data_IF_302887641432
#
_entry.id   IF_302887641432
#
_cell.length_a   1.000
_cell.length_b   1.000
_cell.length_c   1.000
_cell.angle_alpha   90.00
_cell.angle_beta   90.00
_cell.angle_gamma   90.00
#
_symmetry.space_group_name_H-M   'P 1'
#
loop_
_entity.id
_entity.type
_entity.pdbx_description
1 polymer ?
#
# COMPACT_ATOMS: atom_id res chain seq x y z
N UNK A 1 16.60 -11.90 35.96
CA UNK A 1 16.46 -12.20 37.13
C UNK A 1 17.45 -12.81 38.08
N UNK A 2 17.57 -12.98 39.90
CA UNK A 2 18.79 -13.29 39.78
C UNK A 2 18.05 -13.46 41.47
N UNK A 3 18.87 -14.28 41.93
CA UNK A 3 18.48 -14.97 43.31
C UNK A 3 19.76 -15.20 44.01
N UNK A 4 19.76 -14.18 45.45
CA UNK A 4 20.74 -14.81 46.20
C UNK A 4 20.92 -16.86 46.94
N UNK A 5 21.91 -16.74 47.48
CA UNK A 5 22.06 -18.04 48.00
C UNK A 5 21.12 -18.00 49.52
N UNK A 6 21.34 -17.21 50.00
CA UNK A 6 20.55 -17.09 51.17
C UNK A 6 20.52 -15.61 51.59
N UNK A 7 19.84 -15.32 52.34
CA UNK A 7 19.25 -13.70 53.33
C UNK A 7 20.72 -13.06 53.30
N UNK A 8 21.66 -13.78 54.00
CA UNK A 8 23.01 -12.95 53.89
C UNK A 8 24.01 -12.60 53.13
N UNK A 9 23.89 -12.99 51.77
CA UNK A 9 24.68 -13.25 50.60
C UNK A 9 24.54 -12.65 49.76
N UNK A 10 25.73 -11.61 49.19
CA UNK A 10 25.22 -10.27 48.71
C UNK A 10 25.79 -10.81 47.05
N UNK A 11 25.12 -10.12 45.98
CA UNK A 11 25.08 -9.80 44.84
C UNK A 11 25.77 -8.81 43.80
N UNK A 12 26.04 -8.84 42.92
CA UNK A 12 26.58 -7.92 42.07
C UNK A 12 26.49 -7.95 40.70
N UNK A 13 25.44 -6.83 39.82
CA UNK A 13 25.35 -6.93 38.42
C UNK A 13 26.02 -6.08 37.79
N UNK A 14 26.56 -6.57 36.69
CA UNK A 14 27.64 -5.79 35.72
C UNK A 14 26.57 -5.57 34.43
N UNK A 15 27.08 -4.57 33.98
CA UNK A 15 27.00 -4.63 32.10
C UNK A 15 27.93 -5.00 31.38
N UNK A 16 28.65 -5.97 30.76
CA UNK A 16 29.64 -6.55 30.42
C UNK A 16 30.65 -6.60 31.53
N UNK A 17 31.51 -5.69 31.60
CA UNK A 17 32.91 -5.91 32.83
C UNK A 17 32.23 -4.53 33.11
N UNK A 18 31.10 -3.24 33.34
CA UNK A 18 31.62 -2.34 34.13
C UNK A 18 30.18 -2.82 35.60
N UNK A 19 30.50 -2.77 36.28
CA UNK A 19 29.85 -2.46 37.70
C UNK A 19 28.84 -1.65 37.64
N UNK A 20 27.30 -2.03 37.75
CA UNK A 20 25.92 -1.46 38.03
C UNK A 20 25.42 -1.33 39.42
N UNK A 21 25.63 -2.19 40.40
CA UNK A 21 25.41 -2.42 41.42
C UNK A 21 26.53 -4.02 42.41
N UNK A 22 26.66 -3.33 43.45
CA UNK A 22 27.51 -4.37 44.63
C UNK A 22 26.76 -3.82 46.02
N UNK A 23 25.85 -5.62 46.31
CA UNK A 23 25.13 -5.26 47.40
C UNK A 23 23.67 -4.11 47.05
N UNK A 24 23.87 -3.19 48.07
CA UNK A 24 22.99 -2.29 47.74
C UNK A 24 23.52 -1.28 47.41
N UNK A 25 24.71 -1.24 47.32
CA UNK A 25 25.59 0.19 46.81
C UNK A 25 25.55 0.23 44.98
N UNK A 26 25.08 1.51 44.70
CA UNK A 26 24.81 1.60 43.27
C UNK A 26 26.06 2.03 42.58
N UNK A 27 26.70 1.40 41.50
CA UNK A 27 27.76 2.04 40.72
C UNK A 27 27.56 2.47 40.16
N UNK A 28 26.66 2.63 39.00
CA UNK A 28 26.16 3.28 37.59
C UNK A 28 25.71 4.57 37.96
N UNK A 29 25.87 5.73 37.33
CA UNK A 29 25.38 7.07 37.34
C UNK A 29 24.21 6.57 36.57
N UNK A 30 23.68 5.62 35.55
CA UNK A 30 22.70 5.43 34.96
C UNK A 30 20.93 5.79 36.17
N UNK A 31 20.13 6.92 36.21
CA UNK A 31 19.50 6.91 36.73
C UNK A 31 17.98 5.61 36.70
N UNK A 32 17.85 5.05 35.39
CA UNK A 32 17.22 3.89 34.94
C UNK A 32 17.16 2.94 35.55
N UNK A 33 17.97 2.49 36.18
CA UNK A 33 18.67 1.60 36.40
C UNK A 33 18.77 1.23 38.21
N UNK A 34 17.88 0.59 38.35
CA UNK A 34 17.23 0.14 40.27
C UNK A 34 17.96 -1.85 40.42
N UNK A 35 17.83 -2.00 41.66
CA UNK A 35 17.59 -3.50 42.04
C UNK A 35 15.90 -3.58 42.30
N UNK A 36 15.04 -4.86 42.27
CA UNK A 36 14.43 -5.20 42.20
C UNK A 36 14.18 -6.24 43.31
N UNK A 37 13.88 -5.52 45.03
CA UNK A 37 13.96 -6.89 45.99
C UNK A 37 12.31 -7.21 46.41
N UNK A 38 11.57 -8.28 45.84
CA UNK A 38 10.57 -8.34 46.36
C UNK A 38 10.48 -9.38 47.31
N UNK A 39 11.68 -9.56 47.87
CA UNK A 39 11.77 -10.72 48.93
C UNK A 39 13.43 -10.81 49.24
N UNK A 40 13.67 -11.16 50.64
CA UNK A 40 15.36 -11.85 51.13
C UNK A 40 16.13 -12.02 50.32
N UNK A 41 15.76 -12.32 49.33
CA UNK A 41 17.00 -13.39 48.18
C UNK A 41 16.76 -12.93 46.86
N UNK A 42 15.68 -12.17 46.44
CA UNK A 42 15.56 -11.58 45.79
C UNK A 42 16.42 -10.31 45.29
N UNK A 43 17.49 -10.36 44.10
CA UNK A 43 18.63 -9.58 43.80
C UNK A 43 18.33 -9.36 42.00
N UNK A 44 17.41 -8.79 41.45
CA UNK A 44 16.83 -8.97 40.06
C UNK A 44 17.07 -7.20 39.66
N UNK A 45 17.72 -7.08 38.57
CA UNK A 45 18.05 -5.75 37.95
C UNK A 45 17.29 -5.40 37.13
N UNK A 46 16.45 -4.19 37.49
CA UNK A 46 15.64 -3.70 36.66
C UNK A 46 15.91 -2.21 35.90
N UNK A 47 15.87 -2.20 34.72
CA UNK A 47 16.25 -1.04 33.65
C UNK A 47 14.67 -0.29 33.02
N UNK A 48 14.88 0.92 33.78
CA UNK A 48 13.32 1.53 32.95
C UNK A 48 13.94 2.03 31.83
N UNK A 49 12.87 2.49 30.69
CA UNK A 49 12.93 3.12 29.74
C UNK A 49 14.42 2.97 28.42
N UNK A 50 14.65 1.21 28.12
CA UNK A 50 15.10 0.93 27.63
C UNK A 50 15.75 0.99 26.31
N UNK A 51 16.76 1.24 26.16
CA UNK A 51 17.32 2.20 25.05
C UNK A 51 18.18 0.69 24.12
N UNK A 52 18.35 0.98 22.78
CA UNK A 52 19.26 -0.19 21.96
C UNK A 52 20.34 -0.35 22.59
N UNK A 53 20.97 0.80 22.82
CA UNK A 53 22.34 0.93 23.38
C UNK A 53 22.15 0.17 24.73
N UNK A 54 21.28 -0.29 25.51
CA UNK A 54 21.18 -1.44 26.65
C UNK A 54 21.66 -2.56 26.19
N UNK A 55 21.47 -3.51 24.86
CA UNK A 55 21.43 -4.25 24.33
C UNK A 55 23.13 -5.21 24.71
N UNK A 56 22.63 -6.40 25.45
CA UNK A 56 23.73 -7.17 25.60
C UNK A 56 24.40 -8.05 26.94
N UNK A 57 25.30 -8.53 27.53
CA UNK A 57 25.10 -9.23 28.26
C UNK A 57 25.57 -8.83 29.80
N UNK A 58 24.79 -8.75 30.65
CA UNK A 58 24.40 -8.93 31.97
C UNK A 58 24.58 -9.64 32.65
N UNK A 59 25.09 -9.87 33.49
CA UNK A 59 25.66 -10.90 34.44
C UNK A 59 25.89 -10.39 35.82
N UNK A 60 24.94 -11.48 36.89
CA UNK A 60 24.73 -11.36 38.05
C UNK A 60 26.05 -12.29 38.80
N UNK A 61 26.45 -11.78 39.44
CA UNK A 61 27.31 -13.01 40.49
C UNK A 61 27.16 -12.53 41.57
N UNK A 62 26.89 -13.74 42.66
CA UNK A 62 26.07 -14.11 43.86
C UNK A 62 27.40 -14.29 44.98
N UNK A 63 27.63 -14.42 45.89
CA UNK A 63 28.72 -14.74 46.57
C UNK A 63 27.98 -16.39 47.45
N UNK A 64 28.99 -16.90 47.21
CA UNK A 64 28.95 -18.49 47.79
C UNK A 64 29.47 -18.36 49.04
N UNK A 65 30.00 -19.57 49.85
CA UNK A 65 30.95 -20.08 51.20
C UNK A 65 32.03 -20.09 50.02
N UNK A 66 32.08 -20.75 49.10
CA UNK A 66 33.08 -21.25 47.98
C UNK A 66 33.35 -20.33 46.60
N UNK A 67 33.12 -20.74 45.52
CA UNK A 67 33.54 -19.75 44.75
C UNK A 67 32.00 -18.88 44.45
N UNK A 68 31.97 -17.63 44.22
CA UNK A 68 31.00 -17.15 43.75
C UNK A 68 30.37 -17.73 42.23
N UNK A 69 29.29 -17.58 42.49
CA UNK A 69 28.45 -18.14 41.26
C UNK A 69 27.59 -16.87 40.44
N UNK A 70 28.35 -16.89 38.98
CA UNK A 70 27.76 -16.02 38.27
C UNK A 70 26.64 -16.76 36.86
N UNK A 71 26.06 -15.57 36.68
CA UNK A 71 24.84 -15.90 36.06
C UNK A 71 24.35 -14.89 34.83
N UNK A 72 24.84 -15.46 33.50
CA UNK A 72 24.84 -14.41 32.34
C UNK A 72 23.62 -14.40 31.57
N UNK A 73 22.51 -13.07 31.42
CA UNK A 73 21.38 -13.27 30.74
C UNK A 73 22.39 -12.14 29.61
N UNK A 74 21.42 -12.30 28.38
CA UNK A 74 21.88 -11.33 27.16
C UNK A 74 20.12 -10.28 27.44
N UNK A 75 20.23 -9.08 27.62
CA UNK A 75 19.24 -8.08 27.11
C UNK A 75 19.30 -8.26 26.14
N UNK A 76 18.59 -8.49 25.21
CA UNK A 76 17.63 -8.15 23.52
C UNK A 76 16.82 -7.14 23.77
N UNK A 77 17.19 -5.96 22.89
CA UNK A 77 16.29 -4.77 22.87
C UNK A 77 15.51 -4.81 21.40
N UNK A 78 14.47 -4.91 21.28
CA UNK A 78 13.10 -5.25 20.40
C UNK A 78 12.82 -3.81 20.04
N UNK A 79 12.46 -3.69 18.38
CA UNK A 79 12.19 -1.91 18.26
C UNK A 79 11.21 -2.72 17.03
N UNK A 80 10.01 -1.84 17.23
CA UNK A 80 8.85 -1.58 16.01
C UNK A 80 9.25 -1.90 14.72
N UNK A 81 8.51 -2.20 14.01
CA UNK A 81 8.78 -1.82 12.55
C UNK A 81 8.50 -0.50 12.33
N UNK A 82 9.03 0.49 11.24
CA UNK A 82 8.82 1.77 11.09
C UNK A 82 9.07 2.05 9.34
N UNK A 83 8.36 2.04 8.69
CA UNK A 83 8.22 2.47 7.11
C UNK A 83 8.80 3.63 6.80
N UNK A 84 10.16 3.97 6.93
CA UNK A 84 10.57 5.57 6.72
C UNK A 84 10.60 5.73 5.03
N UNK A 85 10.97 5.33 3.94
CA UNK A 85 10.43 5.66 3.18
C UNK A 85 9.67 4.51 2.00
N UNK A 86 8.66 5.40 1.42
CA UNK A 86 7.82 4.94 0.51
C UNK A 86 7.62 5.47 -0.55
N UNK A 87 7.38 4.79 -2.23
CA UNK A 87 7.32 5.70 -3.38
C UNK A 87 6.06 6.58 -3.28
N UNK A 88 6.26 7.70 -4.26
CA UNK A 88 4.75 8.38 -4.11
C UNK A 88 4.17 7.90 -4.59
N UNK A 89 2.74 8.42 -5.03
CA UNK A 89 1.77 8.26 -5.76
C UNK A 89 2.28 8.50 -7.37
N UNK A 90 1.72 7.66 -8.34
CA UNK A 90 2.13 7.76 -9.77
C UNK A 90 1.42 7.24 -10.92
N UNK A 91 1.34 8.37 -12.13
CA UNK A 91 0.68 8.50 -12.58
C UNK A 91 1.50 7.68 -14.14
N UNK A 92 1.16 6.66 -15.08
CA UNK A 92 1.71 6.14 -15.82
C UNK A 92 0.92 5.57 -17.21
N UNK A 93 1.31 5.13 -18.25
CA UNK A 93 0.81 4.85 -19.36
C UNK A 93 0.87 3.03 -19.17
N UNK A 94 -0.16 2.91 -19.62
CA UNK A 94 -0.29 1.30 -20.44
C UNK A 94 1.17 0.84 -21.13
N UNK A 95 1.72 -0.02 -20.21
CA UNK A 95 2.73 -0.99 -20.90
C UNK A 95 3.81 -0.64 -20.76
N UNK A 96 3.69 0.40 -19.38
CA UNK A 96 5.35 1.04 -18.88
C UNK A 96 5.70 -0.01 -17.80
N UNK A 97 6.76 0.47 -17.61
CA UNK A 97 7.11 -0.30 -16.67
C UNK A 97 7.89 0.34 -15.43
N UNK A 98 7.11 -0.53 -14.10
CA UNK A 98 7.16 0.34 -12.74
C UNK A 98 8.07 -0.15 -11.50
N UNK A 99 8.49 0.71 -10.90
CA UNK A 99 9.26 -0.28 -9.87
C UNK A 99 8.63 0.98 -8.45
N UNK A 100 8.21 0.08 -7.69
CA UNK A 100 7.61 0.63 -5.95
C UNK A 100 8.64 0.10 -5.45
N UNK A 101 8.78 1.23 -4.87
CA UNK A 101 10.09 1.36 -3.49
C UNK A 101 9.82 1.20 -1.81
N UNK A 102 9.70 0.41 -0.97
CA UNK A 102 9.60 0.42 0.35
C UNK A 102 10.63 0.25 1.41
N UNK A 103 11.19 0.67 1.99
CA UNK A 103 12.37 0.87 3.48
C UNK A 103 11.29 1.18 4.18
N UNK A 104 12.16 0.12 5.32
CA UNK A 104 11.58 0.25 6.72
C UNK A 104 12.73 -0.16 7.60
N UNK A 105 12.66 -0.06 9.10
CA UNK A 105 13.79 0.04 10.54
C UNK A 105 12.91 -0.76 11.37
N UNK A 106 13.51 -1.63 11.72
CA UNK A 106 13.19 -2.34 13.26
C UNK A 106 13.74 -3.01 13.74
N UNK A 107 14.38 -3.66 14.73
CA UNK A 107 14.87 -4.80 15.49
C UNK A 107 14.38 -5.86 15.90
N UNK A 108 14.17 -6.78 15.27
CA UNK A 108 15.17 -7.34 14.52
C UNK A 108 14.40 -6.54 13.04
N UNK A 109 15.41 -6.54 11.89
CA UNK A 109 15.18 -6.26 10.53
C UNK A 109 13.82 -6.69 10.16
N UNK A 110 12.80 -5.72 9.47
CA UNK A 110 11.54 -6.22 9.42
C UNK A 110 11.62 -6.55 7.82
N UNK A 111 10.68 -7.75 7.68
CA UNK A 111 10.44 -8.28 6.32
C UNK A 111 9.45 -7.15 5.92
N UNK A 112 9.64 -6.82 4.44
CA UNK A 112 9.08 -5.81 3.36
C UNK A 112 8.19 -7.31 2.64
N UNK A 113 6.57 -6.69 2.93
CA UNK A 113 5.81 -7.17 1.51
C UNK A 113 4.81 -6.69 0.82
N UNK A 114 4.23 -6.67 -0.50
CA UNK A 114 3.69 -5.78 -1.10
C UNK A 114 2.38 -6.85 -1.64
N UNK A 115 1.42 -5.89 -1.80
CA UNK A 115 -0.32 -6.45 -1.82
C UNK A 115 -1.04 -5.47 -2.88
N UNK A 116 -1.56 -5.66 -3.80
CA UNK A 116 -2.52 -4.78 -4.74
C UNK A 116 -3.74 -5.13 -4.03
N UNK A 117 -3.89 -3.78 -3.79
CA UNK A 117 -5.51 -3.88 -3.11
C UNK A 117 -6.77 -3.96 -4.32
N UNK A 118 -6.80 -4.81 -4.43
CA UNK A 118 -7.86 -5.21 -5.86
C UNK A 118 -8.79 -6.48 -5.20
N UNK A 119 -10.01 -6.67 -5.89
CA UNK A 119 -11.27 -7.90 -5.74
C UNK A 119 -10.00 -8.95 -6.57
N UNK A 120 -9.15 -8.91 -7.30
CA UNK A 120 -8.91 -9.87 -7.31
C UNK A 120 -7.27 -10.42 -6.73
N UNK A 121 -6.82 -9.96 -5.22
CA UNK A 121 -5.42 -9.93 -4.66
C UNK A 121 -4.85 -11.29 -5.08
N UNK A 122 -3.82 -10.81 -5.83
CA UNK A 122 -2.59 -11.48 -5.65
C UNK A 122 -1.90 -12.00 -4.71
N UNK A 123 -1.54 -13.13 -3.93
CA UNK A 123 -0.48 -13.00 -3.13
C UNK A 123 0.43 -12.18 -2.78
N UNK A 124 1.24 -11.65 -1.99
CA UNK A 124 1.94 -10.86 -1.28
C UNK A 124 3.57 -11.18 -1.91
N UNK A 125 3.87 -10.01 -2.78
CA UNK A 125 5.08 -10.12 -3.68
C UNK A 125 6.19 -9.76 -2.02
N UNK A 126 7.26 -10.25 -1.57
CA UNK A 126 8.02 -9.86 -0.51
C UNK A 126 9.65 -9.23 -1.23
N UNK A 127 9.71 -8.31 -0.67
CA UNK A 127 10.98 -7.51 -1.16
C UNK A 127 10.76 -6.41 -0.81
N UNK A 128 11.99 -5.01 -1.00
CA UNK A 128 11.68 -3.57 -0.49
C UNK A 128 11.67 -3.45 -1.59
N UNK A 129 11.51 -3.85 -3.31
CA UNK A 129 11.34 -3.34 -4.64
C UNK A 129 10.04 -4.30 -5.29
N UNK A 130 8.66 -3.42 -6.09
CA UNK A 130 7.89 -4.33 -6.66
C UNK A 130 8.14 -3.69 -7.93
N UNK A 131 8.70 -4.42 -8.69
CA UNK A 131 8.35 -4.30 -10.44
C UNK A 131 7.83 -5.05 -11.31
N UNK A 132 7.19 -4.10 -11.80
CA UNK A 132 5.80 -4.12 -12.54
C UNK A 132 5.70 -4.21 -14.25
N UNK A 133 6.34 -4.97 -14.57
CA UNK A 133 6.70 -5.25 -16.28
C UNK A 133 5.43 -4.69 -17.01
N UNK A 134 5.14 -3.73 -17.67
CA UNK A 134 4.65 -3.71 -18.50
C UNK A 134 2.75 -3.77 -18.44
N UNK A 135 2.68 -2.57 -16.81
CA UNK A 135 1.55 -2.41 -16.63
C UNK A 135 0.11 -2.42 -17.17
N UNK A 136 -0.43 -3.68 -16.91
CA UNK A 136 -1.96 -2.99 -17.41
C UNK A 136 -3.31 -1.97 -16.87
N UNK A 137 -4.30 -2.03 -17.48
CA UNK A 137 -5.13 -1.05 -16.45
C UNK A 137 -5.69 -1.89 -15.76
N UNK A 138 -5.82 -2.83 -15.73
CA UNK A 138 -6.61 -3.88 -14.08
C UNK A 138 -5.49 -3.91 -12.92
N UNK A 139 -4.21 -3.46 -13.04
CA UNK A 139 -3.30 -3.58 -12.01
C UNK A 139 -3.41 -2.22 -11.55
N UNK A 140 -4.13 -0.96 -11.88
CA UNK A 140 -3.93 0.41 -11.75
C UNK A 140 -4.61 -0.04 -10.18
N UNK A 141 -4.50 1.04 -9.03
CA UNK A 141 -5.04 1.26 -8.34
C UNK A 141 -4.10 1.64 -6.56
N UNK A 142 -4.35 0.75 -5.14
CA UNK A 142 -3.74 1.17 -4.45
C UNK A 142 -2.97 -0.52 -4.00
N UNK A 143 -1.55 0.14 -3.96
CA UNK A 143 -0.64 -0.73 -3.46
C UNK A 143 0.26 -0.63 -1.94
N UNK A 144 0.25 -1.61 -1.06
CA UNK A 144 0.41 -1.96 0.03
C UNK A 144 1.29 -2.49 0.18
N UNK A 145 2.12 -1.45 0.91
CA UNK A 145 3.16 -2.07 1.76
C UNK A 145 3.39 -2.58 3.40
N UNK A 146 4.01 -3.39 3.44
CA UNK A 146 3.78 -3.86 5.14
C UNK A 146 4.99 -4.30 5.65
N UNK A 147 5.65 -3.76 6.47
CA UNK A 147 6.97 -3.83 7.16
C UNK A 147 6.29 -4.70 8.61
N UNK A 148 6.86 -6.26 8.66
CA UNK A 148 6.62 -6.96 10.19
C UNK A 148 7.90 -7.29 10.29
N UNK A 149 7.94 -7.43 11.58
CA UNK A 149 9.31 -8.02 12.77
C UNK A 149 8.80 -8.77 13.51
N UNK A 150 7.38 -9.10 14.01
CA UNK A 150 7.08 -9.56 15.05
C UNK A 150 7.28 -9.47 16.54
N UNK A 151 7.58 -8.38 16.85
CA UNK A 151 7.39 -7.19 17.52
C UNK A 151 6.49 -6.55 18.38
N UNK A 152 5.75 -6.03 17.15
CA UNK A 152 4.14 -5.11 17.23
C UNK A 152 3.51 -5.41 16.17
N UNK A 153 2.78 -4.97 16.10
CA UNK A 153 1.77 -4.86 14.77
C UNK A 153 2.58 -4.16 13.48
N UNK A 154 2.32 -4.69 12.27
CA UNK A 154 2.95 -4.21 11.26
C UNK A 154 3.08 -3.29 10.97
N UNK A 155 3.54 -2.39 10.14
CA UNK A 155 3.67 -0.66 9.74
C UNK A 155 3.36 -0.70 8.55
N UNK A 156 2.50 -0.41 8.14
CA UNK A 156 1.63 0.06 6.61
C UNK A 156 1.70 1.11 5.80
N UNK A 157 1.73 1.15 4.63
CA UNK A 157 1.67 1.96 4.15
C UNK A 157 1.53 2.06 2.50
N UNK A 158 0.57 2.83 2.03
CA UNK A 158 -0.18 2.93 0.86
C UNK A 158 0.57 3.47 -0.47
N UNK A 159 0.63 3.51 -1.70
CA UNK A 159 0.74 3.72 -3.01
C UNK A 159 -0.15 4.07 -3.69
N UNK A 160 -0.96 4.70 -4.68
CA UNK A 160 -1.65 4.77 -5.74
C UNK A 160 -0.97 4.39 -7.20
N UNK A 161 -0.90 3.79 -7.72
CA UNK A 161 -0.96 3.69 -9.11
C UNK A 161 -1.71 3.81 -10.25
N UNK A 162 -1.80 4.78 -11.03
CA UNK A 162 -2.95 5.34 -12.04
C UNK A 162 -2.64 5.21 -13.37
N UNK A 163 -2.84 4.55 -14.27
CA UNK A 163 -2.78 4.15 -15.32
C UNK A 163 -3.68 4.71 -16.21
N UNK A 164 -2.69 5.65 -17.45
CA UNK A 164 -3.28 6.11 -18.24
C UNK A 164 -3.51 4.91 -20.02
N UNK A 165 -5.18 5.25 -20.79
CA UNK A 165 -4.60 4.04 -21.46
C UNK A 165 -5.73 4.98 -22.42
N UNK A 166 -5.29 4.39 -23.57
CA UNK A 166 -5.85 4.81 -24.79
C UNK A 166 -7.83 4.16 -25.13
N UNK A 167 -8.66 5.20 -25.42
CA UNK A 167 -10.15 4.74 -25.16
C UNK A 167 -10.49 3.52 -26.22
N UNK A 168 -11.02 2.76 -25.07
CA UNK A 168 -11.86 1.55 -26.16
C UNK A 168 -13.59 1.45 -25.90
N UNK A 169 -13.95 1.43 -27.22
CA UNK A 169 -15.54 1.41 -27.32
C UNK A 169 -15.63 0.06 -26.68
N UNK A 170 -16.42 0.01 -25.58
CA UNK A 170 -17.14 -1.70 -24.72
C UNK A 170 -18.43 -1.95 -25.59
N UNK A 171 -19.42 -0.59 -25.88
CA UNK A 171 -20.69 -1.43 -26.06
C UNK A 171 -21.15 -0.20 -27.11
N UNK A 172 -21.68 -0.69 -28.48
CA UNK A 172 -22.43 0.16 -28.99
C UNK A 172 -24.25 -0.11 -29.35
N UNK A 173 -25.19 0.54 -29.04
CA UNK A 173 -26.28 -0.34 -29.33
C UNK A 173 -27.06 1.08 -29.58
N UNK A 174 -28.41 0.87 -30.55
CA UNK A 174 -29.66 1.61 -30.84
C UNK A 174 -30.66 0.73 -30.67
N UNK A 175 -31.92 1.82 -30.19
CA UNK A 175 -33.05 1.50 -30.40
C UNK A 175 -33.56 1.01 -31.29
N UNK A 176 -34.42 -0.28 -31.84
CA UNK A 176 -35.31 -0.12 -32.72
C UNK A 176 -36.67 1.41 -32.98
N UNK A 177 -36.54 1.63 -33.98
CA UNK A 177 -37.47 3.27 -33.91
C UNK A 177 -38.61 2.73 -35.09
N UNK A 178 -39.79 3.31 -34.86
CA UNK A 178 -41.00 3.57 -35.50
C UNK A 178 -40.71 4.98 -36.50
N UNK A 179 -41.00 5.05 -37.49
CA UNK A 179 -41.10 6.74 -38.53
C UNK A 179 -41.55 7.34 -37.47
N UNK A 180 -41.57 8.65 -37.61
CA UNK A 180 -41.52 9.80 -36.66
C UNK A 180 -41.62 10.01 -35.15
N UNK A 181 -40.61 8.39 -34.96
CA UNK A 181 -40.06 8.51 -33.45
C UNK A 181 -38.99 8.96 -33.34
N UNK A 182 -38.59 8.70 -32.50
CA UNK A 182 -37.05 9.23 -31.61
C UNK A 182 -35.70 7.81 -31.71
N UNK A 183 -35.09 8.38 -31.94
CA UNK A 183 -33.98 7.10 -32.34
C UNK A 183 -33.04 7.19 -31.15
N UNK A 184 -32.63 6.15 -30.36
CA UNK A 184 -31.25 6.60 -29.38
C UNK A 184 -30.02 5.64 -29.84
N UNK A 185 -28.80 5.98 -29.79
CA UNK A 185 -28.11 5.57 -30.24
C UNK A 185 -27.13 5.94 -29.16
N UNK A 186 -26.41 4.40 -28.09
CA UNK A 186 -25.85 4.35 -27.06
C UNK A 186 -24.41 4.02 -27.49
N UNK A 187 -23.40 5.18 -26.57
CA UNK A 187 -22.07 4.53 -27.13
C UNK A 187 -21.44 4.14 -25.75
N UNK A 188 -20.80 3.21 -25.14
CA UNK A 188 -20.62 3.28 -23.88
C UNK A 188 -18.87 2.82 -24.04
N UNK A 189 -17.92 3.75 -23.64
CA UNK A 189 -16.48 3.49 -24.02
C UNK A 189 -15.56 3.98 -22.52
N UNK A 190 -14.34 3.19 -22.39
CA UNK A 190 -13.76 3.76 -21.49
C UNK A 190 -12.11 3.85 -22.01
N UNK A 191 -11.56 4.79 -21.23
CA UNK A 191 -10.57 5.88 -21.41
C UNK A 191 -9.71 6.40 -19.72
N UNK A 192 -8.82 6.06 -19.88
CA UNK A 192 -7.80 7.35 -18.40
C UNK A 192 -6.57 8.21 -19.70
N UNK A 193 -6.78 9.47 -19.85
CA UNK A 193 -7.90 10.26 -19.26
C UNK A 193 -9.16 9.98 -20.06
N UNK A 194 -10.71 10.81 -19.27
CA UNK A 194 -11.97 9.81 -19.52
C UNK A 194 -11.73 10.57 -21.14
N UNK A 195 -12.55 9.99 -22.06
CA UNK A 195 -12.32 10.00 -23.40
C UNK A 195 -13.70 11.05 -23.70
N UNK A 196 -13.12 12.18 -24.87
CA UNK A 196 -14.13 13.03 -25.81
C UNK A 196 -14.92 12.06 -26.86
N UNK A 197 -16.22 11.93 -26.73
CA UNK A 197 -16.81 11.63 -27.63
C UNK A 197 -17.54 12.42 -28.50
N UNK A 198 -17.41 12.00 -30.24
CA UNK A 198 -18.09 12.46 -30.95
C UNK A 198 -18.56 11.84 -32.09
N UNK A 199 -19.50 12.37 -32.92
CA UNK A 199 -20.60 10.97 -33.69
C UNK A 199 -20.48 11.61 -34.99
N UNK A 200 -20.60 10.64 -36.14
CA UNK A 200 -20.61 10.86 -37.42
C UNK A 200 -21.68 10.30 -38.27
N UNK A 201 -22.06 10.56 -39.37
CA UNK A 201 -22.81 9.52 -40.14
C UNK A 201 -21.86 9.95 -41.76
N UNK A 202 -21.33 8.58 -41.79
CA UNK A 202 -20.28 8.60 -42.79
C UNK A 202 -19.41 9.68 -42.92
N UNK A 203 -18.56 10.58 -43.23
CA UNK A 203 -17.41 11.33 -42.98
C UNK A 203 -17.97 12.71 -42.36
N UNK A 204 -19.37 12.68 -42.11
CA UNK A 204 -19.88 14.22 -41.81
C UNK A 204 -19.99 13.91 -40.05
N UNK A 205 -19.70 14.58 -39.26
CA UNK A 205 -19.67 14.76 -37.98
C UNK A 205 -21.35 15.81 -37.84
N UNK A 206 -21.53 14.40 -36.62
CA UNK A 206 -22.83 15.52 -35.89
C UNK A 206 -22.60 16.46 -35.02
N UNK A 207 -23.87 17.30 -35.42
CA UNK A 207 -23.30 18.42 -34.47
C UNK A 207 -24.87 18.48 -33.33
N UNK A 208 -24.40 18.79 -32.01
CA UNK A 208 -25.34 18.67 -31.21
C UNK A 208 -26.67 20.20 -31.87
N UNK A 209 -28.00 19.79 -31.47
CA UNK A 209 -28.61 20.69 -31.31
C UNK A 209 -29.17 20.84 -32.99
N UNK A 210 -28.57 20.33 -34.00
CA UNK A 210 -28.96 20.46 -35.16
C UNK A 210 -29.48 19.51 -36.06
N UNK A 211 -30.08 19.67 -37.00
CA UNK A 211 -31.07 18.50 -38.39
C UNK A 211 -31.86 17.40 -37.19
N UNK A 212 -32.57 17.83 -35.94
CA UNK A 212 -32.73 16.83 -34.86
C UNK A 212 -31.98 15.70 -34.23
N UNK A 213 -30.89 16.65 -34.01
CA UNK A 213 -29.89 15.76 -33.39
C UNK A 213 -29.66 16.55 -31.74
N UNK A 214 -29.57 15.38 -31.04
CA UNK A 214 -29.32 15.97 -29.10
C UNK A 214 -28.31 14.55 -29.41
N UNK A 215 -27.13 15.10 -28.52
CA UNK A 215 -25.42 14.25 -28.11
C UNK A 215 -25.99 14.87 -26.49
N UNK A 216 -25.69 13.96 -25.78
CA UNK A 216 -25.04 14.35 -25.02
C UNK A 216 -24.16 13.58 -24.24
N UNK A 217 -22.80 13.59 -23.95
CA UNK A 217 -21.68 13.13 -23.82
C UNK A 217 -21.65 13.34 -21.82
N UNK A 218 -21.35 11.95 -21.26
CA UNK A 218 -20.63 11.74 -20.27
C UNK A 218 -19.41 11.44 -20.19
N UNK A 219 -18.69 11.04 -19.00
CA UNK A 219 -17.37 10.69 -18.56
C UNK A 219 -17.04 9.34 -19.33
N UNK A 220 -18.17 8.24 -19.43
CA UNK A 220 -18.10 6.85 -19.92
C UNK A 220 -18.96 6.22 -21.21
N UNK A 221 -19.29 7.39 -21.54
CA UNK A 221 -21.00 7.10 -22.21
C UNK A 221 -21.15 8.51 -23.23
N UNK A 222 -21.41 7.80 -24.33
CA UNK A 222 -22.28 9.13 -25.39
C UNK A 222 -23.63 8.94 -25.79
N UNK A 223 -24.72 9.72 -25.77
CA UNK A 223 -26.16 9.11 -26.37
C UNK A 223 -25.95 10.20 -27.24
N UNK A 224 -26.57 9.45 -28.47
CA UNK A 224 -26.86 10.40 -29.51
C UNK A 224 -28.36 10.34 -29.61
N UNK A 225 -29.26 11.14 -29.85
CA UNK A 225 -31.08 11.23 -30.45
C UNK A 225 -31.18 11.70 -31.60
N UNK A 226 -31.75 10.97 -32.40
CA UNK A 226 -32.60 11.36 -33.50
C UNK A 226 -34.10 11.87 -33.27
N UNK A 227 -34.39 13.17 -33.46
CA UNK A 227 -36.27 13.19 -33.07
C UNK A 227 -36.65 13.07 -34.54
N UNK A 228 -37.77 12.35 -34.55
CA UNK A 228 -38.42 12.87 -35.43
C UNK A 228 -38.36 11.89 -36.46
N UNK A 229 -37.67 10.43 -36.42
CA UNK A 229 -36.80 9.47 -37.54
C UNK A 229 -37.45 9.45 -38.99
N UNK A 230 -36.73 10.03 -39.81
CA UNK A 230 -37.40 9.23 -41.66
C UNK A 230 -36.50 8.81 -42.22
N UNK A 231 -37.01 8.19 -43.09
CA UNK A 231 -36.05 6.73 -43.89
C UNK A 231 -34.83 7.44 -44.30
N UNK A 232 -34.73 8.96 -44.56
CA UNK A 232 -33.66 9.68 -44.86
C UNK A 232 -32.43 9.77 -43.72
N UNK A 233 -32.90 9.12 -42.25
CA UNK A 233 -31.94 9.28 -41.18
C UNK A 233 -31.26 7.46 -40.82
N UNK A 234 -31.72 7.00 -41.72
CA UNK A 234 -31.30 5.28 -41.58
C UNK A 234 -30.35 5.22 -42.12
N UNK A 235 -29.31 4.31 -41.60
CA UNK A 235 -28.02 3.42 -42.06
C UNK A 235 -26.99 4.22 -40.80
N UNK A 236 -26.01 3.74 -41.10
CA UNK A 236 -24.37 3.84 -40.79
C UNK A 236 -24.43 5.26 -39.21
N UNK A 237 -24.38 5.21 -38.48
CA UNK A 237 -23.88 5.93 -37.20
C UNK A 237 -22.60 5.50 -37.02
N UNK A 238 -21.62 6.58 -36.38
CA UNK A 238 -20.35 5.74 -36.09
C UNK A 238 -19.65 6.51 -34.70
N UNK A 239 -19.94 6.50 -33.61
CA UNK A 239 -19.33 7.11 -32.14
C UNK A 239 -17.81 6.71 -32.46
N UNK A 240 -17.17 7.55 -32.00
CA UNK A 240 -15.62 8.24 -31.85
C UNK A 240 -15.41 8.61 -30.69
N UNK A 241 -14.48 7.92 -29.89
CA UNK A 241 -13.68 8.10 -28.79
C UNK A 241 -12.38 8.34 -28.82
N UNK A 242 -11.74 9.80 -27.99
CA UNK A 242 -10.26 10.21 -28.21
C UNK A 242 -9.92 10.47 -27.12
N UNK A 243 -8.60 10.44 -26.47
CA UNK A 243 -8.00 10.99 -25.58
C UNK A 243 -6.61 11.38 -26.37
N UNK A 244 -5.88 11.79 -25.53
CA UNK A 244 -4.49 12.14 -25.54
C UNK A 244 -3.65 10.91 -25.85
N UNK A 245 -4.32 10.08 -25.71
CA UNK A 245 -3.06 8.26 -25.91
C UNK A 245 -3.54 7.93 -27.18
N UNK A 246 -4.84 8.51 -27.81
CA UNK A 246 -5.71 7.23 -29.04
C UNK A 246 -6.70 8.23 -29.23
N UNK A 247 -7.17 7.32 -29.93
CA UNK A 247 -8.69 7.27 -31.00
C UNK A 247 -8.88 5.64 -31.24
N UNK A 248 -10.30 5.13 -31.13
CA UNK A 248 -11.07 4.82 -31.33
C UNK A 248 -12.30 4.86 -32.25
N UNK A 249 -13.21 3.99 -32.63
CA UNK A 249 -14.60 3.97 -33.09
C UNK A 249 -15.30 2.71 -33.35
N UNK A 250 -16.68 2.90 -33.40
CA UNK A 250 -17.51 1.97 -33.57
C UNK A 250 -18.83 2.20 -35.16
N UNK A 251 -19.04 1.17 -35.46
CA UNK A 251 -19.85 2.06 -36.18
C UNK A 251 -21.63 0.99 -35.61
N UNK A 252 -22.64 1.09 -36.00
CA UNK A 252 -23.72 0.84 -36.67
C UNK A 252 -24.55 1.00 -37.05
N UNK A 253 -25.92 0.14 -37.36
CA UNK A 253 -27.31 1.03 -38.42
C UNK A 253 -28.19 1.83 -37.07
N UNK A 254 -29.28 2.57 -37.54
CA UNK A 254 -30.08 2.75 -37.30
C UNK A 254 -31.27 2.33 -38.25
N UNK A 255 -32.00 1.41 -37.58
CA UNK A 255 -33.13 0.95 -37.99
C UNK A 255 -34.15 0.86 -37.82
#
# INVERSE_FOLDING_TARGET
RCYLEDGASKGAWLNRSSIIFAGSDKWSVDPRVSIATANRREYSLQIQDVDVTDDGPYTCSVQTQHTPRTMQVHLTVQVSPKIFRISSDIIVNEGSNVTLVCLATGKPEPSISWRHISPSAKPFESGQYLDIYGITRDQAGEYECSAENDVSVPDVKKVKVSVNFAPTIQELKSSGVMLGGNGLIRCEGAGVPAPLFEWYRGERKLINGQQGITIKNYSTRSLLTVTNVTEEHFGNYTCVAANKLGTTNASLPLN
#
